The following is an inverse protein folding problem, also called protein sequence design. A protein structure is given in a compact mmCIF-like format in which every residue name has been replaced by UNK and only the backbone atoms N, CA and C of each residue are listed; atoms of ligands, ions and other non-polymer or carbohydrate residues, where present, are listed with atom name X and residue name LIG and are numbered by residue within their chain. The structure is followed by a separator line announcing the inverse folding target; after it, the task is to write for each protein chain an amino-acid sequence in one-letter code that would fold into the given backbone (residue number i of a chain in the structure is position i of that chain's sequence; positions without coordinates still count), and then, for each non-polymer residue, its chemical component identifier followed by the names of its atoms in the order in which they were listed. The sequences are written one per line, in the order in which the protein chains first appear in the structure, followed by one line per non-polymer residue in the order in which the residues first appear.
data_IF_089213692242
#
_entry.id   IF_089213692242
#
_cell.length_a   1.000
_cell.length_b   1.000
_cell.length_c   1.000
_cell.angle_alpha   90.00
_cell.angle_beta   90.00
_cell.angle_gamma   90.00
#
_symmetry.space_group_name_H-M   'P 1'
#
loop_
_entity.id
_entity.type
_entity.pdbx_description
1 polymer ?
#
# COMPACT_ATOMS: atom_id res chain seq x y z
N UNK A 1 15.21 -10.32 -5.80
CA UNK A 1 15.26 -9.07 -5.27
C UNK A 1 13.46 -9.19 -6.07
N UNK A 2 12.58 -8.29 -4.71
CA UNK A 2 11.51 -7.77 -4.80
C UNK A 2 11.02 -6.59 -4.86
N UNK A 3 10.43 -6.26 -6.41
CA UNK A 3 10.44 -4.24 -6.40
C UNK A 3 8.39 -3.91 -6.06
N UNK A 4 8.59 -3.25 -4.82
CA UNK A 4 7.24 -2.40 -5.45
C UNK A 4 6.97 -1.32 -5.51
N UNK A 5 6.19 -0.50 -6.69
CA UNK A 5 6.22 0.63 -6.39
C UNK A 5 5.46 1.20 -5.43
N UNK A 6 5.73 2.46 -4.57
CA UNK A 6 4.97 2.84 -3.51
C UNK A 6 4.67 4.24 -3.95
N UNK A 7 3.66 4.96 -3.82
CA UNK A 7 2.89 6.36 -3.16
C UNK A 7 3.11 6.30 -2.01
N UNK A 8 3.81 7.71 -1.80
CA UNK A 8 4.14 7.97 -0.29
C UNK A 8 3.61 9.17 -0.87
N UNK A 9 2.56 9.32 0.32
CA UNK A 9 1.65 10.93 0.33
C UNK A 9 1.20 11.44 1.65
N UNK A 10 1.35 12.80 1.93
CA UNK A 10 1.24 13.37 2.99
C UNK A 10 -0.07 14.07 2.77
N UNK A 11 -1.18 13.66 3.60
CA UNK A 11 -2.35 14.41 3.53
C UNK A 11 -2.69 14.67 4.91
N UNK A 12 -3.18 16.22 4.99
CA UNK A 12 -3.23 16.58 6.44
C UNK A 12 -2.58 16.63 7.52
N UNK A 13 -0.87 16.20 7.14
CA UNK A 13 0.08 15.97 7.88
C UNK A 13 0.47 14.64 8.96
N UNK A 14 -0.37 13.39 8.17
CA UNK A 14 -0.59 12.19 8.09
C UNK A 14 0.18 11.66 6.76
N UNK A 15 1.34 11.11 6.83
CA UNK A 15 1.52 10.45 5.96
C UNK A 15 0.88 8.76 5.32
N UNK A 16 1.10 8.61 4.03
CA UNK A 16 0.37 6.88 4.10
C UNK A 16 1.91 6.44 2.98
N UNK A 17 1.77 5.27 3.01
CA UNK A 17 2.67 4.10 1.98
C UNK A 17 1.91 3.51 1.25
N UNK A 18 1.21 4.69 0.36
CA UNK A 18 0.05 3.44 -0.55
C UNK A 18 1.03 2.18 -1.52
N UNK A 19 1.03 1.49 -1.37
CA UNK A 19 1.40 0.29 -2.16
C UNK A 19 0.73 -0.42 -3.26
N UNK A 20 0.80 -0.27 -4.70
CA UNK A 20 -0.33 -0.64 -5.61
C UNK A 20 0.03 -2.56 -5.54
N UNK A 21 -1.19 -3.12 -4.88
CA UNK A 21 -1.02 -4.56 -5.38
C UNK A 21 -1.55 -5.35 -6.20
N UNK A 22 -1.04 -5.90 -7.15
CA UNK A 22 -2.02 -7.20 -7.58
C UNK A 22 -3.00 -7.86 -7.44
N UNK A 23 -3.82 -8.09 -8.11
CA UNK A 23 -5.76 -8.33 -7.84
C UNK A 23 -5.40 -9.71 -6.75
N UNK A 24 -4.58 -10.73 -7.16
CA UNK A 24 -4.13 -11.32 -6.44
C UNK A 24 -4.18 -11.80 -5.04
N UNK A 25 -3.94 -10.55 -4.76
CA UNK A 25 -3.29 -10.17 -3.30
C UNK A 25 -5.25 -9.98 -2.44
N UNK A 26 -5.97 -9.59 -2.92
CA UNK A 26 -7.44 -10.01 -2.47
C UNK A 26 -7.68 -11.73 -1.79
N UNK A 27 -7.23 -11.85 -2.65
CA UNK A 27 -7.92 -13.60 -2.76
C UNK A 27 -7.00 -14.41 -1.51
N UNK A 28 -6.42 -13.77 -1.00
CA UNK A 28 -5.10 -14.01 0.25
C UNK A 28 -5.83 -13.69 1.75
N UNK A 29 -6.27 -14.97 2.20
CA UNK A 29 -6.56 -14.63 3.76
C UNK A 29 -6.56 -13.67 4.77
N UNK A 30 -7.13 -13.17 5.90
CA UNK A 30 -6.74 -11.86 5.74
C UNK A 30 -5.46 -11.98 6.89
N UNK A 31 -4.94 -13.00 7.34
CA UNK A 31 -3.95 -13.36 7.99
C UNK A 31 -2.35 -13.23 7.12
N UNK A 32 -2.59 -13.64 6.19
CA UNK A 32 -1.62 -13.74 4.82
C UNK A 32 -1.74 -12.52 4.39
N UNK A 33 -2.44 -11.71 4.20
CA UNK A 33 -2.57 -10.03 3.77
C UNK A 33 -1.65 -9.41 4.88
N UNK A 34 -2.27 -9.71 6.71
CA UNK A 34 -1.40 -8.66 7.32
C UNK A 34 0.11 -9.12 7.87
N UNK A 35 0.35 -10.54 7.15
CA UNK A 35 1.61 -10.94 7.00
C UNK A 35 2.62 -9.95 6.11
N UNK A 36 2.35 -9.66 4.65
CA UNK A 36 2.55 -8.97 4.19
C UNK A 36 2.87 -7.68 4.24
N UNK A 37 1.49 -7.00 4.42
CA UNK A 37 1.56 -6.02 5.29
C UNK A 37 2.76 -5.31 6.45
N UNK A 38 2.75 -6.29 7.47
CA UNK A 38 4.07 -6.37 8.50
C UNK A 38 5.25 -6.04 7.82
N UNK A 39 5.94 -6.83 6.71
CA UNK A 39 6.66 -7.10 5.95
C UNK A 39 7.49 -5.81 5.58
N UNK A 40 6.22 -5.37 4.38
CA UNK A 40 6.11 -3.85 3.82
C UNK A 40 6.26 -2.58 4.45
N UNK A 41 5.58 -2.73 5.93
CA UNK A 41 6.25 -1.96 6.87
C UNK A 41 7.48 -1.59 7.27
N UNK A 42 8.03 -3.26 7.73
CA UNK A 42 9.60 -2.92 7.69
C UNK A 42 10.34 -2.86 6.82
N UNK A 43 9.84 -2.91 6.00
CA UNK A 43 10.97 -2.46 4.76
C UNK A 43 10.69 -1.31 4.38
N UNK A 44 9.36 -0.84 4.08
CA UNK A 44 9.39 1.05 4.22
C UNK A 44 10.26 1.92 5.38
N UNK A 45 9.84 1.13 6.81
CA UNK A 45 10.98 2.13 7.62
C UNK A 45 12.36 1.42 7.52
N UNK A 46 12.89 0.56 6.89
CA UNK A 46 14.07 0.35 6.93
C UNK A 46 14.41 0.81 5.41
N UNK A 47 13.63 1.89 4.65
CA UNK A 47 13.96 2.19 3.30
C UNK A 47 13.90 4.08 4.08
N UNK A 48 13.49 4.38 5.18
CA UNK A 48 13.51 5.46 5.83
C UNK A 48 12.37 6.13 5.58
N UNK A 49 11.19 5.59 5.01
CA UNK A 49 9.41 5.99 4.52
C UNK A 49 9.06 5.95 5.73
N UNK A 50 8.48 7.41 5.92
CA UNK A 50 7.37 7.46 7.65
C UNK A 50 6.10 7.43 7.35
N UNK A 51 5.24 6.41 7.83
CA UNK A 51 4.13 6.34 7.56
C UNK A 51 3.25 4.95 7.45
N UNK A 52 1.98 5.18 7.31
CA UNK A 52 1.57 3.63 7.91
C UNK A 52 1.06 3.04 6.05
N UNK A 53 1.52 1.88 5.84
CA UNK A 53 1.43 1.12 4.58
C UNK A 53 0.46 0.63 4.66
N UNK A 54 -0.65 1.05 3.29
CA UNK A 54 -2.05 0.80 2.49
C UNK A 54 -1.88 -0.07 1.50
N UNK A 55 -1.14 -1.20 1.52
CA UNK A 55 -1.65 -1.94 0.19
C UNK A 55 -2.85 -1.41 -0.21
N UNK A 56 -2.82 -1.41 -1.70
CA UNK A 56 -4.12 -1.38 -2.32
C UNK A 56 -4.36 -2.45 -3.75
N UNK A 57 -5.25 -2.61 -3.79
CA UNK A 57 -5.74 -3.27 -5.21
C UNK A 57 -7.07 -3.53 -5.52
N UNK A 58 -7.16 -3.60 -6.61
CA UNK A 58 -8.32 -4.21 -8.07
C UNK A 58 -9.04 -5.07 -7.45
N UNK A 59 -9.99 -4.95 -6.49
CA UNK A 59 -11.14 -6.08 -6.33
C UNK A 59 -12.12 -6.52 -7.10
N UNK A 60 -11.36 -5.97 -8.66
CA UNK A 60 -13.02 -6.36 -9.75
C UNK A 60 -13.22 -5.13 -10.31
N UNK A 61 -13.69 -4.95 -11.51
CA UNK A 61 -14.31 -4.08 -12.15
C UNK A 61 -13.82 -2.56 -11.99
N UNK A 62 -12.95 -2.21 -11.84
CA UNK A 62 -11.75 -0.93 -11.28
C UNK A 62 -12.19 -0.38 -10.07
N UNK A 63 -12.84 -1.38 -8.88
CA UNK A 63 -12.98 -0.93 -7.77
C UNK A 63 -11.50 -1.06 -7.08
N UNK A 64 -11.52 -0.06 -6.23
CA UNK A 64 -10.31 0.26 -5.32
C UNK A 64 -10.59 -0.60 -3.46
N UNK A 65 -10.18 -1.73 -3.38
CA UNK A 65 -10.12 -1.94 -2.22
C UNK A 65 -8.36 -2.28 -1.63
N UNK A 66 -8.51 -2.28 -0.58
CA UNK A 66 -7.64 -1.64 0.77
C UNK A 66 -7.55 -2.27 2.06
N UNK A 67 -6.29 -2.64 2.62
CA UNK A 67 -6.00 -2.62 3.73
C UNK A 67 -5.44 -1.64 4.62
N UNK A 68 -6.04 -0.81 5.46
CA UNK A 68 -5.49 0.40 6.30
C UNK A 68 -6.29 0.32 7.86
N UNK A 69 -5.75 0.97 8.82
CA UNK A 69 -6.56 1.07 9.86
C UNK A 69 -7.90 2.13 9.62
N UNK A 70 -9.03 2.25 10.89
CA UNK A 70 -9.85 3.25 10.24
C UNK A 70 -9.57 4.43 10.42
N UNK A 71 -8.73 5.07 10.86
CA UNK A 71 -8.28 6.41 10.56
C UNK A 71 -8.08 7.00 9.37
N UNK A 72 -7.49 5.81 8.13
CA UNK A 72 -6.98 5.94 7.02
C UNK A 72 -8.46 5.74 5.83
N UNK A 73 -9.16 5.27 6.40
CA UNK A 73 -10.26 4.66 5.65
C UNK A 73 -10.49 5.92 4.76
N UNK A 74 -11.40 7.27 5.26
CA UNK A 74 -11.72 8.74 4.68
C UNK A 74 -11.22 8.79 3.47
N UNK A 75 -9.32 9.11 3.46
CA UNK A 75 -9.00 9.24 2.70
C UNK A 75 -8.80 8.32 1.65
N UNK A 76 -8.78 7.01 1.71
CA UNK A 76 -8.75 6.11 0.82
C UNK A 76 -10.07 6.26 -0.13
N UNK A 77 -11.26 6.15 0.38
CA UNK A 77 -12.11 5.96 0.09
C UNK A 77 -11.97 7.23 -1.05
N UNK A 78 -11.72 8.17 -1.15
CA UNK A 78 -11.66 9.61 -2.30
C UNK A 78 -10.88 9.12 -3.07
N UNK A 79 -9.96 8.09 -3.10
CA UNK A 79 -8.85 7.89 -4.44
C UNK A 79 -9.20 6.49 -5.14
N UNK A 80 -8.58 6.81 -6.17
CA UNK A 80 -9.04 5.50 -6.93
C UNK A 80 -7.20 4.64 -7.86
N UNK A 81 -7.48 3.51 -7.68
CA UNK A 81 -6.14 2.93 -8.42
C UNK A 81 -5.21 4.13 -10.00
N UNK A 82 -6.19 4.69 -10.36
CA UNK A 82 -5.73 5.61 -11.23
C UNK A 82 -4.59 7.17 -10.47
N UNK A 83 -5.66 7.21 -9.24
CA UNK A 83 -5.04 8.38 -8.42
C UNK A 83 -3.68 7.96 -8.15
N UNK A 84 -3.62 6.75 -7.48
CA UNK A 84 -2.29 6.08 -6.90
C UNK A 84 -1.53 5.86 -8.01
N UNK A 85 -1.60 5.20 -9.09
CA UNK A 85 -0.53 5.08 -10.32
C UNK A 85 0.07 6.67 -10.71
N UNK A 86 -0.88 7.80 -10.42
CA UNK A 86 -0.14 8.98 -10.96
C UNK A 86 0.84 9.78 -9.63
N UNK A 87 0.70 9.00 -8.76
CA UNK A 87 1.13 9.59 -7.18
C UNK A 87 2.41 8.52 -6.83
N UNK A 88 2.85 7.72 -7.65
CA UNK A 88 3.88 6.54 -7.75
C UNK A 88 5.49 7.86 -7.61
N UNK A 89 5.92 7.34 -6.75
CA UNK A 89 7.39 8.57 -6.53
C UNK A 89 8.46 8.12 -5.40
N UNK A 90 8.22 6.65 -5.24
CA UNK A 90 9.05 5.69 -4.80
C UNK A 90 9.50 4.80 -5.15
N UNK A 91 10.29 3.71 -5.15
CA UNK A 91 10.14 2.02 -5.46
C UNK A 91 10.74 1.70 -4.06
N UNK A 92 10.00 0.37 -3.60
CA UNK A 92 10.52 -0.33 -2.28
C UNK A 92 11.07 -1.64 -2.77
N UNK A 93 12.12 -2.11 -2.61
CA UNK A 93 13.18 -3.10 -3.25
C UNK A 93 13.30 -3.61 -1.81
N UNK A 94 13.67 -5.23 -1.98
CA UNK A 94 14.07 -6.29 -0.90
C UNK A 94 14.36 -7.60 -1.26
N UNK A 95 15.27 -7.84 -0.69
CA UNK A 95 16.13 -9.37 -1.30
C UNK A 95 15.49 -9.94 -0.27
N UNK A 96 15.19 -11.00 -1.34
CA UNK A 96 14.16 -11.97 0.10
C UNK A 96 14.81 -12.91 0.79
N UNK A 97 14.69 -13.25 2.02
CA UNK A 97 14.70 -14.47 3.29
C UNK A 97 14.94 -15.52 2.22
#
# INVERSE_FOLDING_TARGET
MATFDVAHITENGVNFIIVPMHSNFGFKTAHEQSAVVSKLQLHANAAGLTGTVVPVWDSGNGRLAFVAPPDRHLFLRHIDLGYVAQKINKELSWEGD
#
